data_IF_678747917352
#
_entry.id   IF_678747917352
#
_cell.length_a   1.000
_cell.length_b   1.000
_cell.length_c   1.000
_cell.angle_alpha   90.00
_cell.angle_beta   90.00
_cell.angle_gamma   90.00
#
_symmetry.space_group_name_H-M   'P 1'
#
loop_
_entity.id
_entity.type
_entity.pdbx_description
1 polymer ?
#
# COMPACT_ATOMS: atom_id res chain seq x y z
N UNK A 1 -6.59 4.99 -12.48
CA UNK A 1 -7.55 4.66 -11.28
C UNK A 1 -6.42 3.77 -10.76
N UNK A 2 -6.43 3.70 -9.22
CA UNK A 2 -5.68 2.89 -8.40
C UNK A 2 -5.40 1.93 -8.74
N UNK A 3 -3.81 1.46 -8.87
CA UNK A 3 -3.05 0.44 -9.60
C UNK A 3 -2.23 -0.38 -8.48
N UNK A 4 -1.94 0.34 -7.29
CA UNK A 4 -1.41 -0.16 -6.16
C UNK A 4 -1.94 0.46 -4.86
N UNK A 5 -2.00 -0.01 -3.71
CA UNK A 5 -1.84 0.56 -2.49
C UNK A 5 -0.82 0.62 -1.35
N UNK A 6 -0.39 1.22 -0.94
CA UNK A 6 0.56 1.35 0.30
C UNK A 6 -0.21 1.46 1.42
N UNK A 7 -0.69 0.84 1.96
CA UNK A 7 -1.19 1.07 3.12
C UNK A 7 -0.88 1.07 4.54
N UNK A 8 -1.48 1.64 5.49
CA UNK A 8 -0.59 2.24 6.42
C UNK A 8 -0.60 1.13 7.69
N UNK A 9 -0.68 -0.30 7.31
CA UNK A 9 -0.09 -1.73 8.12
C UNK A 9 -0.03 -1.49 9.21
N UNK A 10 -0.12 -1.42 10.37
CA UNK A 10 0.49 -0.56 11.53
C UNK A 10 1.27 -2.48 12.16
N UNK A 11 0.46 -3.60 12.05
CA UNK A 11 0.68 -4.99 12.20
C UNK A 11 -0.24 -4.65 13.80
N UNK A 12 -1.28 -3.79 13.62
CA UNK A 12 -2.13 -4.21 14.91
C UNK A 12 -3.29 -4.63 14.51
N UNK A 13 -4.05 -5.66 15.66
CA UNK A 13 -4.92 -6.59 15.45
C UNK A 13 -6.37 -5.70 14.97
N UNK A 14 -6.18 -4.79 15.44
CA UNK A 14 -7.97 -3.61 14.85
C UNK A 14 -7.69 -2.93 13.66
N UNK A 15 -5.86 -2.36 13.56
CA UNK A 15 -6.03 -1.30 12.52
C UNK A 15 -6.31 -2.17 11.06
N UNK A 16 -5.56 -3.29 10.57
CA UNK A 16 -5.05 -4.22 9.66
C UNK A 16 -6.40 -4.57 9.22
N UNK A 17 -7.33 -5.02 9.99
CA UNK A 17 -8.87 -5.69 9.12
C UNK A 17 -9.25 -4.26 8.93
N UNK A 18 -9.29 -3.51 9.60
CA UNK A 18 -10.21 -2.01 9.36
C UNK A 18 -9.80 -1.49 7.75
N UNK A 19 -8.90 -0.97 7.37
CA UNK A 19 -7.53 -0.67 6.63
C UNK A 19 -8.26 -1.37 5.47
N UNK A 20 -7.99 -2.98 5.77
CA UNK A 20 -8.85 -3.83 4.46
C UNK A 20 -10.31 -3.68 4.05
N UNK A 21 -11.00 -3.37 5.08
CA UNK A 21 -12.55 -3.35 5.02
C UNK A 21 -12.69 -1.94 3.72
N UNK A 22 -11.76 -0.58 4.95
CA UNK A 22 -12.05 0.47 3.82
C UNK A 22 -11.21 0.69 2.75
N UNK A 23 -10.25 0.08 2.29
CA UNK A 23 -9.74 -0.68 0.76
C UNK A 23 -10.99 -1.17 -0.35
N UNK A 24 -11.43 -2.24 0.59
CA UNK A 24 -12.87 -3.14 0.09
C UNK A 24 -13.94 -2.15 -0.27
N UNK A 25 -14.24 -0.87 0.70
CA UNK A 25 -15.31 0.16 0.30
C UNK A 25 -14.96 0.83 -0.84
N UNK A 26 -13.59 1.37 -0.69
CA UNK A 26 -13.21 2.77 -1.86
C UNK A 26 -13.21 1.75 -3.15
N UNK A 27 -12.88 0.49 -3.05
CA UNK A 27 -12.08 0.48 -4.69
C UNK A 27 -13.63 -0.67 -5.16
N UNK A 28 -14.67 -1.10 -3.99
CA UNK A 28 -15.49 -2.16 -4.88
C UNK A 28 -14.90 -3.43 -5.40
N UNK A 29 -15.60 -3.69 -6.51
CA UNK A 29 -15.08 -5.53 -7.07
C UNK A 29 -13.36 -5.63 -7.24
N UNK A 30 -12.96 -4.32 -7.52
CA UNK A 30 -11.75 -4.09 -7.60
C UNK A 30 -10.70 -4.63 -6.74
N UNK A 31 -11.36 -4.52 -5.64
CA UNK A 31 -10.13 -4.53 -4.65
C UNK A 31 -9.31 -5.48 -4.69
N UNK A 32 -9.79 -6.93 -4.68
CA UNK A 32 -8.62 -7.86 -5.02
C UNK A 32 -7.88 -8.30 -6.30
N UNK A 33 -7.73 -7.11 -7.13
CA UNK A 33 -7.34 -6.73 -8.22
C UNK A 33 -6.20 -5.99 -8.24
N UNK A 34 -6.18 -5.14 -6.97
CA UNK A 34 -5.30 -4.13 -6.40
C UNK A 34 -4.20 -4.46 -5.14
N UNK A 35 -2.80 -4.64 -5.61
CA UNK A 35 -1.67 -5.14 -4.74
C UNK A 35 -1.93 -3.85 -3.62
N UNK A 36 -1.74 -4.72 -2.22
CA UNK A 36 -1.54 -3.98 -1.16
C UNK A 36 -0.02 -3.89 -0.71
N UNK A 37 0.53 -3.03 -0.26
CA UNK A 37 1.64 -2.95 0.64
C UNK A 37 2.08 -2.37 1.86
N UNK A 38 2.68 -3.08 2.76
CA UNK A 38 3.47 -2.49 4.09
C UNK A 38 4.75 -1.68 4.12
N UNK A 39 5.22 -0.60 4.14
CA UNK A 39 6.39 -0.36 4.08
C UNK A 39 6.80 -0.50 5.33
N UNK A 40 5.72 -0.12 6.95
CA UNK A 40 6.21 -0.19 8.16
C UNK A 40 6.82 -1.85 8.22
N UNK A 41 6.32 -2.61 7.50
CA UNK A 41 7.10 -4.18 7.82
C UNK A 41 8.39 -4.29 7.80
N UNK A 42 9.08 -3.43 6.71
CA UNK A 42 10.57 -3.30 6.99
C UNK A 42 11.13 -2.38 7.76
N UNK A 43 10.82 -1.21 8.11
CA UNK A 43 11.19 -0.63 8.49
C UNK A 43 10.88 0.11 10.27
N UNK A 44 9.38 -0.33 10.44
CA UNK A 44 8.91 -0.14 11.20
C UNK A 44 8.17 1.59 11.21
N UNK A 45 7.06 1.42 12.34
CA UNK A 45 6.55 2.52 12.75
C UNK A 45 7.04 4.14 12.51
N UNK A 46 7.92 4.95 12.03
CA UNK A 46 8.21 6.06 12.34
C UNK A 46 7.20 7.42 12.58
N UNK A 47 5.96 6.93 13.44
CA UNK A 47 5.51 7.95 13.87
C UNK A 47 4.48 9.22 13.06
N UNK A 48 5.42 10.31 12.97
CA UNK A 48 4.84 11.45 12.49
C UNK A 48 5.82 11.74 11.12
N UNK A 49 6.32 10.98 10.45
CA UNK A 49 7.91 10.74 10.14
C UNK A 49 6.86 9.61 8.87
N UNK A 50 6.34 8.82 8.93
CA UNK A 50 5.95 7.65 8.42
C UNK A 50 4.96 8.12 6.87
N UNK A 51 4.72 8.71 7.16
CA UNK A 51 3.88 9.59 5.79
C UNK A 51 4.96 10.03 4.51
N UNK A 52 5.50 10.88 5.25
CA UNK A 52 6.49 11.45 4.71
C UNK A 52 7.54 9.90 3.66
N UNK A 53 7.78 8.64 4.39
CA UNK A 53 8.65 7.94 3.94
C UNK A 53 7.90 6.73 3.16
N UNK A 54 6.59 6.87 3.03
CA UNK A 54 5.94 6.10 2.74
C UNK A 54 5.58 6.63 1.28
N UNK A 55 5.40 7.86 1.11
CA UNK A 55 5.43 8.70 0.50
C UNK A 55 6.64 8.45 -1.07
N UNK A 56 7.67 8.72 -0.39
CA UNK A 56 9.21 8.50 -0.95
C UNK A 56 9.19 6.94 -1.27
N UNK A 57 9.02 6.07 -0.58
CA UNK A 57 8.72 4.65 -0.85
C UNK A 57 7.92 4.37 -2.41
N UNK A 58 6.65 4.57 -2.39
CA UNK A 58 5.59 4.97 -3.64
C UNK A 58 5.52 5.63 -4.54
N UNK A 59 6.56 6.93 -4.47
CA UNK A 59 7.16 7.16 -5.86
C UNK A 59 8.42 6.50 -6.27
N UNK A 60 9.34 6.25 -5.80
CA UNK A 60 10.28 5.22 -6.08
C UNK A 60 9.99 3.80 -6.66
N UNK A 61 8.84 3.49 -6.12
CA UNK A 61 8.84 1.53 -6.61
C UNK A 61 7.53 2.05 -7.95
N UNK A 62 7.31 2.72 -8.03
CA UNK A 62 5.91 3.16 -9.05
C UNK A 62 7.04 3.85 -9.99
N UNK A 63 7.75 4.60 -10.39
CA UNK A 63 9.04 5.26 -11.22
C UNK A 63 9.76 3.87 -11.25
N UNK A 64 9.70 2.44 -11.03
CA UNK A 64 10.87 1.42 -10.99
C UNK A 64 9.74 0.41 -12.00
N UNK A 65 8.30 0.22 -10.97
CA UNK A 65 7.19 -0.66 -12.30
C UNK A 65 7.35 -1.69 -11.06
N UNK A 66 7.87 -1.51 -9.57
CA UNK A 66 7.74 -2.90 -9.15
C UNK A 66 6.72 -2.73 -7.66
N UNK A 67 6.11 -3.64 -6.88
CA UNK A 67 5.47 -3.49 -6.11
C UNK A 67 6.67 -4.08 -4.63
N UNK A 68 6.69 -3.48 -3.87
CA UNK A 68 7.44 -3.79 -2.71
C UNK A 68 6.92 -4.78 -2.10
N UNK A 69 7.49 -5.52 -0.77
CA UNK A 69 7.00 -7.06 -0.66
C UNK A 69 5.95 -5.87 0.84
N UNK A 70 5.45 -6.81 1.64
CA UNK A 70 4.77 -6.84 2.88
C UNK A 70 5.78 -8.27 3.90
N UNK A 71 7.16 -7.59 4.39
CA UNK A 71 8.04 -8.95 4.61
C UNK A 71 7.40 -9.30 6.43
N UNK A 72 7.70 -10.36 6.46
CA UNK A 72 7.43 -10.97 8.02
C UNK A 72 5.80 -11.64 7.58
N UNK A 73 5.53 -11.80 6.37
CA UNK A 73 4.02 -12.63 6.01
C UNK A 73 3.93 -14.00 6.08
N UNK A 74 3.54 -14.82 6.74
CA UNK A 74 3.66 -16.18 7.70
C UNK A 74 1.97 -16.68 7.55
N UNK A 75 1.41 -16.46 8.39
CA UNK A 75 -0.12 -16.68 8.50
C UNK A 75 -0.84 -15.29 8.48
N UNK A 76 -1.52 -15.24 7.28
CA UNK A 76 -2.68 -14.62 6.58
C UNK A 76 -3.79 -14.50 8.13
N UNK A 77 -4.40 -13.04 8.64
CA UNK A 77 -5.09 -12.92 9.40
C UNK A 77 -6.59 -13.60 8.62
N UNK A 78 -7.64 -13.89 8.39
CA UNK A 78 -8.90 -14.09 8.35
C UNK A 78 -9.78 -12.95 7.61
N UNK A 79 -9.54 -11.66 8.61
CA UNK A 79 -9.60 -10.30 8.08
C UNK A 79 -9.18 -8.93 7.15
N UNK A 80 -7.74 -9.83 6.84
CA UNK A 80 -7.00 -9.54 6.06
C UNK A 80 -7.11 -10.57 4.78
N UNK A 81 -7.41 -10.40 3.77
CA UNK A 81 -8.34 -11.46 2.83
C UNK A 81 -7.29 -10.63 1.08
N UNK A 82 -6.84 -9.64 1.09
CA UNK A 82 -6.09 -8.90 -0.09
C UNK A 82 -5.11 -9.76 -0.16
N UNK A 83 -4.70 -9.12 -1.46
CA UNK A 83 -2.99 -9.51 -1.31
C UNK A 83 -2.23 -8.28 -1.28
N UNK A 84 -1.51 -8.75 -0.05
CA UNK A 84 -0.50 -7.65 0.75
C UNK A 84 0.82 -7.90 0.01
N UNK A 85 1.18 -8.67 -1.01
CA UNK A 85 2.32 -9.21 -1.59
C UNK A 85 3.40 -9.25 -0.66
N UNK A 86 3.25 -10.82 0.05
CA UNK A 86 3.64 -10.96 0.84
C UNK A 86 5.07 -11.18 0.45
N UNK A 87 6.10 -11.43 1.66
CA UNK A 87 7.51 -11.68 1.38
C UNK A 87 8.77 -11.25 -0.06
N UNK A 88 7.87 -11.64 -1.05
CA UNK A 88 8.83 -11.31 -2.29
C UNK A 88 8.25 -9.96 -3.06
N UNK A 89 9.09 -9.47 -3.30
CA UNK A 89 8.71 -8.15 -4.62
C UNK A 89 8.48 -8.33 -5.65
N UNK A 90 7.55 -8.01 -6.33
CA UNK A 90 6.71 -7.89 -7.77
C UNK A 90 6.93 -7.27 -8.67
N UNK A 91 7.15 -7.66 -10.03
CA UNK A 91 6.82 -6.45 -11.26
C UNK A 91 5.52 -6.01 -11.33
N UNK A 92 4.64 -4.84 -11.37
CA UNK A 92 3.82 -4.82 -11.64
C UNK A 92 3.80 -3.31 -12.35
N UNK A 93 2.94 -3.13 -13.31
CA UNK A 93 2.89 -2.09 -14.05
C UNK A 93 1.40 -1.26 -13.68
N UNK A 94 2.15 -0.41 -13.10
CA UNK A 94 1.00 0.96 -13.01
C UNK A 94 0.96 2.34 -12.62
N UNK A 95 -0.05 3.01 -12.96
CA UNK A 95 0.35 4.51 -13.29
C UNK A 95 -0.17 5.33 -12.03
N UNK A 96 -0.86 4.65 -11.29
CA UNK A 96 -1.43 5.64 -9.60
C UNK A 96 -1.15 4.51 -8.40
N UNK A 97 -0.96 5.31 -7.27
CA UNK A 97 -0.27 4.78 -6.16
C UNK A 97 -1.25 5.35 -5.09
N UNK A 98 -2.40 4.73 -4.53
CA UNK A 98 -2.96 5.07 -3.32
C UNK A 98 -1.90 5.23 -2.40
N UNK A 99 -1.92 6.30 -1.32
CA UNK A 99 -0.98 5.97 0.02
C UNK A 99 -2.18 6.34 1.30
N UNK A 100 -2.50 5.60 2.36
CA UNK A 100 -2.59 5.55 3.43
C UNK A 100 -2.19 5.86 4.30
N UNK A 101 -2.04 6.68 5.06
CA UNK A 101 -1.62 7.16 6.70
C UNK A 101 -2.34 7.66 7.35
N UNK A 102 -2.32 7.25 8.83
CA UNK A 102 -3.09 7.43 10.03
C UNK A 102 -3.62 8.60 10.07
N UNK A 103 -4.88 8.80 10.36
CA UNK A 103 -5.76 10.04 10.62
C UNK A 103 -6.42 10.82 9.29
N UNK A 104 -7.13 10.73 8.95
CA UNK A 104 -8.47 9.65 7.63
C UNK A 104 -7.51 10.54 6.50
N UNK A 105 -6.36 10.73 5.98
CA UNK A 105 -5.67 11.00 5.27
C UNK A 105 -4.72 10.10 4.16
N UNK A 106 -5.63 9.88 2.53
CA UNK A 106 -5.62 9.31 1.64
C UNK A 106 -4.64 10.35 0.70
N UNK A 107 -3.51 9.64 0.28
CA UNK A 107 -2.64 10.75 -0.97
C UNK A 107 -2.86 10.22 -2.29
N UNK A 108 -2.99 10.48 -3.27
CA UNK A 108 -2.99 9.82 -4.79
C UNK A 108 -1.51 10.66 -5.36
N UNK A 109 -0.68 9.77 -5.58
CA UNK A 109 0.57 10.21 -6.46
C UNK A 109 0.37 9.28 -7.73
N UNK A 110 0.62 10.04 -8.97
CA UNK A 110 0.57 9.79 -10.45
C UNK A 110 1.80 10.07 -10.66
N UNK A 111 2.31 9.42 -11.74
CA UNK A 111 3.33 10.31 -12.35
C UNK A 111 2.64 11.73 -13.56
N UNK A 112 3.67 12.16 -13.66
CA UNK A 112 4.18 13.68 -14.08
C UNK A 112 3.67 13.41 -15.83
N UNK A 113 2.62 13.94 -16.45
CA UNK A 113 2.91 13.86 -17.60
C UNK A 113 4.17 14.45 -18.35
N UNK A 114 4.32 13.64 -19.39
CA UNK A 114 5.43 14.46 -20.15
C UNK A 114 4.82 16.04 -20.52
N UNK A 115 5.52 16.54 -20.34
CA UNK A 115 5.61 18.13 -20.69
C UNK A 115 5.97 17.97 -21.97
N UNK A 116 4.98 18.95 -22.62
CA UNK A 116 4.44 19.32 -24.38
C UNK A 116 5.28 20.27 -24.69
#
# INVERSE_FOLDING_TARGET
>A
MVGCVNAHGTSTPKNDPIETMAIKQVLGDRAGDVPVCATKSMIGHLISAAGAVEGIAAITYMEAGWVHPTINHETPDPGCDLDYVPNVARKHDYEYVGIFVVLPIAAVITPCPPYK
#
